data_IF_659153877242
#
_entry.id   IF_659153877242
#
_cell.length_a   1.000
_cell.length_b   1.000
_cell.length_c   1.000
_cell.angle_alpha   90.00
_cell.angle_beta   90.00
_cell.angle_gamma   90.00
#
_symmetry.space_group_name_H-M   'P 1'
#
loop_
_entity.id
_entity.type
_entity.pdbx_description
1 polymer ?
#
# COMPACT_ATOMS: atom_id res chain seq x y z
N UNK A 1 12.60 -1.45 1.96
CA UNK A 1 13.27 -1.45 0.31
C UNK A 1 11.64 -0.74 -0.36
N UNK A 2 11.77 0.67 -0.83
CA UNK A 2 10.53 0.93 -1.58
C UNK A 2 11.43 1.17 -3.24
N UNK A 3 10.63 0.84 -4.17
CA UNK A 3 10.46 0.98 -5.29
C UNK A 3 9.94 1.02 -5.75
N UNK A 4 9.93 2.20 -6.91
CA UNK A 4 8.81 2.67 -7.91
C UNK A 4 8.73 1.96 -8.69
N UNK A 5 7.51 1.66 -9.76
CA UNK A 5 7.04 0.94 -10.44
C UNK A 5 6.76 1.61 -11.71
N UNK A 6 7.29 2.60 -11.97
CA UNK A 6 6.31 3.97 -12.70
C UNK A 6 4.96 4.35 -12.75
N UNK A 7 4.35 4.92 -14.02
CA UNK A 7 2.75 5.16 -13.81
C UNK A 7 2.21 5.82 -12.66
N UNK A 8 2.93 6.10 -11.49
CA UNK A 8 2.42 6.72 -10.40
C UNK A 8 1.73 5.56 -9.49
N UNK A 9 2.89 4.25 -9.81
CA UNK A 9 2.60 3.44 -8.71
C UNK A 9 3.93 3.22 -7.90
N UNK A 10 3.87 2.75 -5.99
CA UNK A 10 5.08 2.83 -5.40
C UNK A 10 4.98 1.80 -4.86
N UNK A 11 5.68 0.82 -4.50
CA UNK A 11 5.51 -0.28 -3.81
C UNK A 11 6.53 -0.65 -2.62
N UNK A 12 6.61 0.08 -1.37
CA UNK A 12 7.14 0.02 -0.27
C UNK A 12 6.89 -1.94 -0.17
N UNK A 13 8.47 -2.32 0.55
CA UNK A 13 8.28 -3.66 1.22
C UNK A 13 9.61 -3.58 2.26
N UNK A 14 9.06 -4.46 3.05
CA UNK A 14 9.60 -4.56 4.74
C UNK A 14 9.61 -5.15 5.67
N UNK A 15 10.20 -5.33 6.94
CA UNK A 15 10.05 -5.80 7.71
C UNK A 15 9.49 -5.72 9.18
N UNK A 16 8.70 -5.97 9.45
CA UNK A 16 8.27 -5.09 11.32
C UNK A 16 9.28 -6.46 11.73
N UNK A 17 10.08 -5.43 13.25
CA UNK A 17 10.45 -6.13 14.21
C UNK A 17 9.68 -6.58 14.94
N UNK A 18 10.02 -7.86 15.73
CA UNK A 18 8.81 -9.01 16.71
C UNK A 18 7.69 -8.88 16.32
N UNK A 19 7.58 -9.48 15.18
CA UNK A 19 6.33 -9.94 14.52
C UNK A 19 6.65 -11.27 14.48
N UNK A 20 5.61 -12.47 14.17
CA UNK A 20 5.86 -13.33 13.95
C UNK A 20 5.65 -13.42 12.25
N UNK A 21 5.16 -12.59 11.51
CA UNK A 21 5.08 -12.19 10.34
C UNK A 21 5.10 -10.96 10.21
N UNK A 22 6.68 -11.35 9.77
CA UNK A 22 7.73 -9.75 9.96
C UNK A 22 7.16 -9.35 8.71
N UNK A 23 7.06 -10.10 7.33
CA UNK A 23 7.27 -9.27 6.10
C UNK A 23 5.64 -8.16 6.20
N UNK A 24 6.02 -6.88 4.50
CA UNK A 24 4.80 -6.58 4.74
C UNK A 24 5.21 -6.17 3.30
N UNK A 25 4.12 -5.67 2.78
CA UNK A 25 4.11 -5.16 0.83
C UNK A 25 2.98 -4.02 0.91
N UNK A 26 3.59 -2.76 1.05
CA UNK A 26 2.64 -1.74 0.65
C UNK A 26 2.63 -1.31 -0.57
N UNK A 27 1.44 -1.20 -1.04
CA UNK A 27 1.33 -0.56 -2.84
C UNK A 27 0.33 0.58 -2.62
N UNK A 28 0.87 1.43 -3.36
CA UNK A 28 0.27 2.91 -3.28
C UNK A 28 0.29 3.34 -4.74
N UNK A 29 -0.73 3.77 -4.82
CA UNK A 29 -1.08 4.44 -6.55
C UNK A 29 -1.94 5.45 -6.50
N UNK A 30 -1.01 6.23 -7.36
CA UNK A 30 -1.82 8.19 -7.54
C UNK A 30 -2.73 7.37 -9.04
N UNK A 31 -3.11 6.25 -9.24
CA UNK A 31 -3.86 5.98 -10.20
C UNK A 31 -4.92 5.50 -9.20
N UNK A 32 -5.79 6.37 -9.39
CA UNK A 32 -7.16 6.12 -8.18
C UNK A 32 -8.36 5.99 -9.15
N UNK A 33 -9.37 5.54 -8.46
CA UNK A 33 -10.80 5.56 -9.54
C UNK A 33 -11.68 6.77 -9.25
N UNK A 34 -12.17 6.77 -10.04
CA UNK A 34 -13.01 8.45 -10.26
C UNK A 34 -14.05 7.76 -9.30
N UNK A 35 -14.34 7.12 -8.10
CA UNK A 35 -14.98 6.94 -6.80
C UNK A 35 -13.94 7.55 -5.72
N UNK A 36 -12.78 7.31 -5.70
CA UNK A 36 -11.65 7.73 -4.70
C UNK A 36 -11.54 8.83 -5.06
N UNK A 37 -11.48 9.54 -6.35
CA UNK A 37 -11.60 11.18 -6.46
C UNK A 37 -12.56 11.58 -6.06
N UNK A 38 -14.40 11.31 -6.51
CA UNK A 38 -14.68 11.90 -5.50
C UNK A 38 -14.84 12.28 -4.39
N UNK A 39 -14.70 11.06 -3.91
CA UNK A 39 -14.08 10.89 -1.59
C UNK A 39 -12.90 11.97 -1.35
N UNK A 40 -12.40 12.54 -2.56
CA UNK A 40 -11.49 13.57 -2.45
C UNK A 40 -9.72 12.76 -1.92
N UNK A 41 -9.43 11.63 -2.23
CA UNK A 41 -8.34 10.91 -1.96
C UNK A 41 -7.33 11.31 -3.57
N UNK A 42 -6.27 11.64 -3.42
CA UNK A 42 -4.95 11.40 -3.81
C UNK A 42 -4.03 10.38 -4.46
N UNK A 43 -3.96 9.59 -3.45
CA UNK A 43 -3.12 8.15 -3.16
C UNK A 43 -3.81 6.91 -2.63
N UNK A 44 -3.98 6.06 -3.60
CA UNK A 44 -4.93 4.61 -2.78
C UNK A 44 -3.82 3.55 -2.85
N UNK A 45 -4.07 2.94 -1.66
CA UNK A 45 -3.24 1.53 -1.62
C UNK A 45 -3.97 0.72 -0.84
N UNK A 46 -3.02 -0.62 -0.53
CA UNK A 46 -2.74 -1.66 0.02
C UNK A 46 -2.02 -2.13 1.06
N UNK A 47 -1.95 -2.44 2.24
CA UNK A 47 -1.35 -3.06 3.02
C UNK A 47 -1.48 -4.37 3.37
N UNK A 48 -0.63 -5.01 2.61
CA UNK A 48 -0.45 -6.66 2.94
C UNK A 48 0.74 -6.73 4.39
N UNK A 49 0.23 -8.02 5.01
CA UNK A 49 1.27 -8.25 5.76
C UNK A 49 0.95 -9.98 5.69
N UNK A 50 2.33 -10.54 6.08
CA UNK A 50 2.68 -11.79 6.30
C UNK A 50 3.84 -12.39 6.23
N UNK A 51 4.37 -13.79 5.54
CA UNK A 51 5.17 -14.15 5.47
C UNK A 51 5.70 -14.34 4.02
N UNK A 52 6.45 -13.75 3.43
CA UNK A 52 7.23 -13.67 1.95
C UNK A 52 7.51 -14.83 1.43
N UNK A 53 8.10 -15.71 2.37
CA UNK A 53 8.86 -16.68 2.32
C UNK A 53 8.13 -17.62 2.17
N UNK A 54 6.74 -18.14 2.65
CA UNK A 54 5.88 -18.69 2.91
C UNK A 54 4.94 -18.50 1.79
N UNK A 55 4.58 -17.26 0.84
CA UNK A 55 3.47 -17.10 -0.03
C UNK A 55 2.36 -15.99 0.79
N UNK A 56 2.08 -16.32 1.65
CA UNK A 56 0.81 -15.83 2.74
C UNK A 56 0.93 -14.42 2.97
N UNK A 57 0.99 -13.38 2.27
CA UNK A 57 0.77 -11.76 2.02
C UNK A 57 -0.73 -12.11 1.84
N UNK A 58 -1.43 -11.58 3.62
CA UNK A 58 -2.65 -11.47 3.56
C UNK A 58 -3.02 -9.98 3.16
N UNK A 59 -3.82 -9.36 2.88
CA UNK A 59 -4.60 -8.09 3.08
C UNK A 59 -4.73 -7.42 3.81
N UNK A 60 -4.28 -6.36 4.94
CA UNK A 60 -4.36 -6.05 6.21
C UNK A 60 -5.37 -4.84 6.62
N UNK A 61 -4.60 -3.83 5.75
CA UNK A 61 -4.96 -2.47 5.71
C UNK A 61 -4.92 -1.90 4.51
N UNK A 62 -6.41 -1.11 4.04
CA UNK A 62 -6.12 -0.23 3.18
C UNK A 62 -5.73 1.63 3.34
N UNK A 63 -4.41 1.82 2.51
CA UNK A 63 -3.59 3.41 2.82
C UNK A 63 -4.85 4.07 1.91
N UNK A 64 -5.57 4.89 2.52
CA UNK A 64 -5.86 6.48 1.79
C UNK A 64 -5.50 7.58 1.95
N UNK A 65 -4.78 8.90 0.97
CA UNK A 65 -4.40 9.94 1.09
C UNK A 65 -5.80 10.55 0.38
N UNK A 66 -5.81 11.64 1.64
CA UNK A 66 -6.70 12.63 0.89
C UNK A 66 -5.88 13.77 0.40
N UNK A 67 -6.16 14.62 -0.63
CA UNK A 67 -6.42 15.91 -1.34
C UNK A 67 -6.04 17.09 0.16
N UNK A 68 -5.21 17.77 -0.26
CA UNK A 68 -5.04 19.12 0.62
C UNK A 68 -6.16 20.18 -0.04
N UNK A 69 -7.27 20.50 1.20
CA UNK A 69 -8.37 20.97 0.55
C UNK A 69 -9.65 20.60 0.19
N UNK A 70 -10.11 19.61 0.52
CA UNK A 70 -11.33 18.25 0.79
C UNK A 70 -11.31 18.41 2.08
#
# INVERSE_FOLDING_TARGET
>A
KMADKGSGAMVISGKFKNTPSPDFRMTLTTNISNEDFQLGYCVTGTLERGDKKKGDLQLAQFAMVKRRGY
#
